data_IF_450882117252
#
_entry.id   IF_450882117252
#
_cell.length_a   1.000
_cell.length_b   1.000
_cell.length_c   1.000
_cell.angle_alpha   90.00
_cell.angle_beta   90.00
_cell.angle_gamma   90.00
#
_symmetry.space_group_name_H-M   'P 1'
#
loop_
_entity.id
_entity.type
_entity.pdbx_description
1 polymer ?
#
# COMPACT_ATOMS: atom_id res chain seq x y z
N UNK A 1 -11.44 18.78 12.94
CA UNK A 1 -12.75 17.85 12.95
C UNK A 1 -11.83 16.43 13.12
N UNK A 2 -11.15 15.84 13.01
CA UNK A 2 -10.48 14.54 13.46
C UNK A 2 -11.03 14.41 15.04
N UNK A 3 -10.33 15.65 15.97
CA UNK A 3 -10.43 15.57 17.38
C UNK A 3 -11.76 15.96 17.70
N UNK A 4 -13.37 16.27 17.27
CA UNK A 4 -14.32 16.28 17.90
C UNK A 4 -15.32 15.16 18.48
N UNK A 5 -15.10 13.85 17.73
CA UNK A 5 -14.99 12.63 18.70
C UNK A 5 -13.89 11.76 18.38
N UNK A 6 -13.51 10.56 19.71
CA UNK A 6 -12.57 9.57 19.20
C UNK A 6 -12.94 8.72 18.21
N UNK A 7 -14.79 8.54 18.00
CA UNK A 7 -14.83 7.35 17.27
C UNK A 7 -14.89 7.71 15.92
N UNK A 8 -15.01 9.31 15.67
CA UNK A 8 -15.21 9.53 13.99
C UNK A 8 -13.51 9.71 13.84
N UNK A 9 -12.69 10.41 14.97
CA UNK A 9 -10.75 10.01 15.02
C UNK A 9 -10.27 8.39 14.43
N UNK A 10 -10.95 7.32 14.92
CA UNK A 10 -10.66 5.69 14.42
C UNK A 10 -11.24 5.75 13.52
N UNK A 11 -12.25 5.89 12.81
CA UNK A 11 -13.08 5.84 11.79
C UNK A 11 -12.41 6.22 10.40
N UNK A 12 -11.77 7.60 10.53
CA UNK A 12 -11.13 8.19 9.74
C UNK A 12 -10.01 7.71 9.64
N UNK A 13 -8.92 7.64 10.47
CA UNK A 13 -7.52 7.03 10.23
C UNK A 13 -7.70 5.57 9.90
N UNK A 14 -8.52 4.67 10.45
CA UNK A 14 -8.83 3.12 9.34
C UNK A 14 -8.84 3.17 7.96
N UNK A 15 -9.33 4.21 7.59
CA UNK A 15 -9.91 4.46 6.21
C UNK A 15 -8.49 4.85 5.70
N UNK A 16 -7.59 5.70 6.35
CA UNK A 16 -6.76 6.59 6.04
C UNK A 16 -5.41 5.55 5.65
N UNK A 17 -5.75 4.63 6.54
CA UNK A 17 -4.35 3.49 6.78
C UNK A 17 -4.79 2.35 5.48
N UNK A 18 -6.02 1.87 5.20
CA UNK A 18 -5.77 1.07 4.04
C UNK A 18 -5.81 1.92 2.69
N UNK A 19 -5.66 2.90 2.58
CA UNK A 19 -5.85 4.02 1.57
C UNK A 19 -4.05 3.92 1.34
N UNK A 20 -3.58 4.38 2.35
CA UNK A 20 -2.14 4.58 2.24
C UNK A 20 -1.42 3.37 1.93
N UNK A 21 -2.09 1.93 2.34
CA UNK A 21 -1.02 0.80 2.37
C UNK A 21 -1.29 0.35 1.17
N UNK A 22 -2.73 0.68 0.12
CA UNK A 22 -3.37 0.34 -1.01
C UNK A 22 -2.11 1.28 -2.02
N UNK A 23 -2.15 2.38 -1.43
CA UNK A 23 -0.97 3.67 -2.52
C UNK A 23 0.29 3.22 -2.28
N UNK A 24 0.88 2.39 -1.14
CA UNK A 24 2.27 1.84 -1.08
C UNK A 24 2.93 0.74 -1.84
N UNK A 25 1.21 0.44 -1.87
CA UNK A 25 1.53 -1.63 -2.49
C UNK A 25 2.22 -0.75 -4.34
N UNK A 26 0.63 0.24 -4.68
CA UNK A 26 0.87 0.27 -5.94
C UNK A 26 1.91 1.03 -6.49
N UNK A 27 3.05 2.23 -5.47
CA UNK A 27 3.67 2.96 -5.62
C UNK A 27 4.97 2.07 -6.00
N UNK A 28 4.93 1.01 -5.24
CA UNK A 28 6.13 0.03 -5.19
C UNK A 28 6.01 -1.28 -6.64
N UNK A 29 4.84 -1.22 -6.67
CA UNK A 29 4.66 -2.18 -8.33
C UNK A 29 5.30 -0.83 -9.44
N UNK A 30 4.35 0.36 -9.51
CA UNK A 30 4.85 0.99 -10.24
C UNK A 30 6.17 1.36 -10.55
N UNK A 31 7.02 1.39 -9.36
CA UNK A 31 8.03 2.19 -9.40
C UNK A 31 9.28 0.51 -10.70
N UNK A 32 8.95 -0.65 -9.54
CA UNK A 32 9.28 -2.34 -10.17
C UNK A 32 9.17 -1.79 -11.48
N UNK A 33 8.15 -1.68 -12.73
CA UNK A 33 7.52 -1.62 -13.54
C UNK A 33 8.11 -0.47 -14.69
N UNK A 34 8.48 0.70 -13.53
CA UNK A 34 9.33 2.01 -14.42
C UNK A 34 11.06 1.50 -14.84
N UNK A 35 11.39 0.61 -13.75
CA UNK A 35 12.74 0.47 -13.79
C UNK A 35 12.94 -0.86 -14.41
N UNK A 36 11.57 -1.57 -14.88
CA UNK A 36 12.27 -2.71 -15.67
C UNK A 36 11.60 -2.30 -17.09
N UNK A 37 11.07 -1.13 -17.32
CA UNK A 37 10.66 -0.40 -18.81
C UNK A 37 9.46 -1.36 -19.19
N UNK A 38 8.29 -1.50 -18.05
CA UNK A 38 7.21 -1.79 -18.37
C UNK A 38 6.01 -0.86 -18.34
N UNK A 39 4.81 -0.61 -19.31
CA UNK A 39 3.97 -0.03 -19.02
C UNK A 39 3.35 -0.19 -17.56
N UNK A 40 3.10 0.95 -16.84
CA UNK A 40 2.46 1.13 -15.40
C UNK A 40 1.10 0.31 -15.61
N UNK A 41 0.46 0.99 -16.61
CA UNK A 41 -1.31 0.96 -16.63
C UNK A 41 -1.72 -0.37 -17.21
N UNK A 42 -0.47 -1.04 -18.00
CA UNK A 42 -1.02 -2.01 -18.90
C UNK A 42 -0.96 -3.40 -18.35
N UNK A 43 -1.76 -4.53 -18.21
CA UNK A 43 -1.63 -5.67 -17.73
C UNK A 43 -1.86 -5.91 -16.37
N UNK A 44 -1.85 -7.18 -15.68
CA UNK A 44 -2.22 -7.51 -14.71
C UNK A 44 -1.21 -7.81 -13.79
N UNK A 45 -0.75 -7.35 -12.03
CA UNK A 45 -0.19 -8.05 -11.35
C UNK A 45 -0.07 -9.59 -11.28
N UNK A 46 1.17 -10.28 -11.42
CA UNK A 46 1.63 -11.81 -11.12
C UNK A 46 2.73 -11.47 -10.51
N UNK A 47 3.04 -12.79 -10.54
CA UNK A 47 4.17 -13.49 -9.97
C UNK A 47 5.74 -13.35 -10.24
N UNK A 48 6.26 -12.55 -9.36
CA UNK A 48 7.89 -12.58 -10.75
C UNK A 48 8.52 -14.16 -11.07
N UNK A 49 8.29 -14.70 -10.03
CA UNK A 49 8.94 -16.07 -10.43
C UNK A 49 8.21 -17.12 -11.04
N UNK A 50 6.70 -17.30 -11.23
CA UNK A 50 6.02 -18.27 -12.20
C UNK A 50 5.28 -17.48 -12.86
N UNK A 51 5.22 -16.25 -13.28
CA UNK A 51 4.10 -15.52 -14.10
C UNK A 51 2.80 -15.88 -13.93
N UNK A 52 2.54 -16.43 -12.33
CA UNK A 52 0.96 -16.35 -12.33
C UNK A 52 0.28 -14.95 -12.18
N UNK A 53 -0.85 -14.89 -12.58
CA UNK A 53 -1.88 -13.67 -12.36
C UNK A 53 -2.54 -13.66 -11.09
N UNK A 54 -2.10 -12.74 -10.20
CA UNK A 54 -2.58 -12.81 -9.31
C UNK A 54 -4.23 -12.42 -8.77
N UNK A 55 -4.36 -13.24 -7.91
CA UNK A 55 -5.95 -12.93 -7.77
C UNK A 55 -6.28 -11.31 -7.09
N UNK A 56 -7.15 -11.22 -6.60
CA UNK A 56 -7.70 -9.87 -5.49
C UNK A 56 -7.11 -10.22 -4.03
N UNK A 57 -7.01 -11.28 -3.54
CA UNK A 57 -7.05 -11.79 -1.80
C UNK A 57 -5.60 -11.82 -2.11
N UNK A 58 -4.84 -12.14 -3.22
CA UNK A 58 -3.14 -11.85 -3.21
C UNK A 58 -2.90 -10.73 -2.95
N UNK A 59 -3.51 -9.77 -3.27
CA UNK A 59 -3.44 -8.36 -3.69
C UNK A 59 -3.76 -7.35 -2.29
N UNK A 60 -4.24 -8.21 -1.12
CA UNK A 60 -4.96 -7.26 -0.28
C UNK A 60 -3.46 -6.65 0.68
N UNK A 61 -3.18 -5.40 0.79
CA UNK A 61 -1.76 -4.79 1.58
C UNK A 61 -1.89 -5.88 2.58
N UNK A 62 -0.38 -6.06 3.15
CA UNK A 62 -0.27 -6.16 4.25
C UNK A 62 -0.87 -7.96 4.87
N UNK A 63 -2.11 -8.41 4.61
CA UNK A 63 -2.39 -9.26 5.00
C UNK A 63 -2.08 -10.76 4.08
N UNK A 64 -2.24 -10.15 2.46
CA UNK A 64 -1.71 -11.37 2.16
C UNK A 64 -0.56 -11.90 1.89
N UNK A 65 0.44 -10.95 2.59
CA UNK A 65 1.65 -11.13 2.74
C UNK A 65 1.70 -11.98 3.82
N UNK A 66 0.96 -11.61 4.81
CA UNK A 66 1.05 -12.57 6.27
C UNK A 66 0.22 -13.83 6.57
N UNK A 67 -0.69 -13.97 5.56
CA UNK A 67 -1.75 -15.24 5.36
C UNK A 67 -0.53 -16.49 4.74
N UNK A 68 -0.08 -15.70 3.59
CA UNK A 68 1.11 -16.74 3.00
C UNK A 68 2.42 -16.78 3.50
N UNK A 69 2.81 -16.16 4.67
CA UNK A 69 4.02 -16.07 5.21
C UNK A 69 5.11 -15.79 4.62
N UNK A 70 4.84 -14.58 3.74
CA UNK A 70 5.99 -13.97 2.85
C UNK A 70 6.30 -15.01 1.40
N UNK A 71 5.30 -16.08 1.08
CA UNK A 71 5.56 -16.98 -0.24
C UNK A 71 4.75 -16.84 -0.66
N UNK A 72 4.46 -16.48 -2.10
CA UNK A 72 3.84 -16.86 -3.23
C UNK A 72 2.91 -18.55 -3.04
N UNK A 73 1.43 -18.19 -3.16
CA UNK A 73 0.17 -19.19 -3.05
C UNK A 73 0.33 -20.06 -3.93
N UNK A 74 1.32 -19.71 -4.98
CA UNK A 74 1.00 -20.78 -6.32
C UNK A 74 2.64 -21.70 -6.25
N UNK A 75 3.54 -21.10 -6.19
CA UNK A 75 4.88 -21.66 -6.38
C UNK A 75 5.93 -21.66 -5.17
N UNK A 76 5.21 -21.09 -4.19
CA UNK A 76 6.09 -21.29 -2.91
C UNK A 76 7.37 -20.26 -3.24
N UNK A 77 7.70 -19.60 -3.90
CA UNK A 77 8.66 -18.78 -3.97
C UNK A 77 8.76 -18.10 -2.74
N UNK A 78 9.70 -16.85 -2.54
CA UNK A 78 9.54 -15.98 -1.36
C UNK A 78 8.99 -14.71 -1.89
N UNK A 79 8.19 -13.90 -1.21
CA UNK A 79 8.07 -12.42 -1.37
C UNK A 79 9.00 -11.53 -0.80
N UNK A 80 9.42 -10.94 -1.13
CA UNK A 80 9.93 -9.62 -0.62
C UNK A 80 9.35 -9.14 0.62
N UNK A 81 9.95 -8.98 1.45
CA UNK A 81 9.44 -8.72 2.62
C UNK A 81 9.53 -7.04 2.76
N UNK A 82 9.87 -6.29 2.08
CA UNK A 82 10.15 -4.78 1.13
C UNK A 82 8.88 -4.61 1.40
N UNK A 83 8.23 -5.16 0.33
CA UNK A 83 6.48 -4.60 0.15
C UNK A 83 6.33 -5.08 1.36
N UNK A 84 5.84 -5.39 1.89
CA UNK A 84 4.96 -5.50 3.40
C UNK A 84 5.30 -3.94 3.78
N UNK A 85 6.70 -4.02 3.72
CA UNK A 85 7.11 -2.83 4.90
C UNK A 85 7.34 -1.58 4.80
N UNK A 86 6.76 -1.51 3.05
CA UNK A 86 6.46 -0.06 2.13
C UNK A 86 4.99 -0.29 2.46
N UNK A 87 3.99 -1.22 2.46
CA UNK A 87 2.75 -0.81 2.86
C UNK A 87 2.32 -0.25 4.06
N UNK A 88 2.79 -0.92 5.25
CA UNK A 88 3.00 -0.68 6.41
C UNK A 88 3.67 1.02 6.27
N UNK A 89 4.67 1.22 6.10
CA UNK A 89 5.61 2.65 6.23
C UNK A 89 4.41 3.30 5.86
N UNK A 90 3.92 3.35 4.53
CA UNK A 90 3.06 4.21 3.67
C UNK A 90 1.54 4.21 4.85
N UNK A 91 0.94 3.31 4.83
CA UNK A 91 -0.05 3.43 5.84
C UNK A 91 0.01 4.32 6.88
N UNK A 92 1.16 3.88 7.86
CA UNK A 92 1.21 4.75 9.08
C UNK A 92 1.68 5.95 8.63
N UNK A 93 1.84 6.21 7.90
CA UNK A 93 3.40 7.91 7.39
C UNK A 93 1.58 8.66 6.95
N UNK A 94 0.63 8.05 6.29
CA UNK A 94 -0.89 8.76 5.93
C UNK A 94 -1.56 8.88 7.10
N UNK A 95 -1.53 7.71 8.35
CA UNK A 95 -2.35 8.28 9.17
C UNK A 95 -1.82 9.22 10.22
N UNK A 96 0.06 9.45 10.33
CA UNK A 96 0.32 10.63 10.72
C UNK A 96 0.13 11.98 10.05
N UNK A 97 -0.07 12.28 9.05
CA UNK A 97 -0.09 13.36 8.54
C UNK A 97 -1.60 13.75 8.58
N UNK A 98 -2.88 12.99 8.48
CA UNK A 98 -4.07 13.48 8.78
C UNK A 98 -4.44 13.38 9.90
N UNK A 99 -3.33 12.85 10.77
CA UNK A 99 -3.82 13.04 11.95
C UNK A 99 -2.90 14.65 12.71
N UNK A 100 -1.98 15.19 11.82
CA UNK A 100 -1.62 16.23 12.31
C UNK A 100 -1.77 17.25 11.64
N UNK A 101 -2.66 17.21 10.56
CA UNK A 101 -3.29 18.47 9.56
C UNK A 101 -4.60 18.32 8.93
N UNK A 102 -5.26 17.27 10.19
CA UNK A 102 -6.95 17.17 10.11
C UNK A 102 -6.64 16.59 8.51
N UNK A 103 -8.32 16.97 7.87
CA UNK A 103 -9.30 16.60 6.44
C UNK A 103 -8.29 17.84 5.99
N UNK A 104 -7.57 18.75 6.01
CA UNK A 104 -7.44 20.10 5.07
C UNK A 104 -6.59 18.82 3.86
N UNK A 105 -6.13 20.50 2.94
CA UNK A 105 -5.26 20.59 1.89
C UNK A 105 -4.16 20.36 1.81
N UNK A 106 -3.48 20.65 2.90
CA UNK A 106 -2.33 20.21 3.50
C UNK A 106 -1.70 18.64 3.67
N UNK A 107 -2.79 17.86 4.22
CA UNK A 107 -2.84 16.90 4.20
C UNK A 107 -2.42 15.86 2.95
N UNK A 108 -3.57 16.61 1.90
CA UNK A 108 -3.60 15.85 0.49
C UNK A 108 -2.08 15.93 0.02
N UNK A 109 -1.38 17.28 0.11
CA UNK A 109 -0.03 17.42 -0.21
C UNK A 109 1.22 16.71 0.12
N UNK A 110 0.72 16.32 1.75
CA UNK A 110 1.83 15.52 2.64
C UNK A 110 1.61 14.10 1.69
N UNK A 111 0.23 13.24 2.19
CA UNK A 111 0.05 12.46 1.59
C UNK A 111 1.04 12.21 -0.12
N UNK A 112 0.95 13.02 -1.06
CA UNK A 112 1.19 12.81 -2.04
C UNK A 112 2.72 13.08 -2.35
N UNK A 113 3.13 13.85 -1.23
CA UNK A 113 4.97 14.03 -1.28
C UNK A 113 5.38 12.62 -0.64
N UNK A 114 4.81 11.93 0.11
CA UNK A 114 5.31 10.50 1.41
C UNK A 114 5.04 9.59 0.15
N UNK A 115 4.11 9.24 -1.08
CA UNK A 115 4.04 8.41 -1.74
C UNK A 115 5.32 8.68 -3.13
N UNK A 116 5.56 9.77 -3.55
CA UNK A 116 6.34 10.00 -5.07
C UNK A 116 7.87 10.09 -4.48
N UNK A 117 7.74 10.34 -2.89
CA UNK A 117 9.53 10.51 -2.42
C UNK A 117 9.77 9.74 -1.78
#
# INVERSE_FOLDING_TARGET
MLHISPGITIYILTITFILGCCLGSFADCAAGRLLSGESVFAGRSHCDHCGHVLGVLDLIPLFSWLLLKGHCRYCRAKLPAEAFFVELVSGIACCMIVYRYDMSVMSLRGILLTVVL
#
